data_IF_560947574593
#
_entry.id   IF_560947574593
#
_cell.length_a   1.000
_cell.length_b   1.000
_cell.length_c   1.000
_cell.angle_alpha   90.00
_cell.angle_beta   90.00
_cell.angle_gamma   90.00
#
_symmetry.space_group_name_H-M   'P 1'
#
loop_
_entity.id
_entity.type
_entity.pdbx_description
1 polymer ?
#
# COMPACT_ATOMS: atom_id res chain seq x y z
N UNK A 1 -26.37 48.00 13.87
CA UNK A 1 -26.26 47.59 12.42
C UNK A 1 -25.14 46.90 12.11
N UNK A 2 -24.93 45.53 12.57
CA UNK A 2 -23.52 44.56 12.39
C UNK A 2 -23.64 43.73 11.12
N UNK A 3 -23.44 44.18 10.29
CA UNK A 3 -23.19 43.62 8.92
C UNK A 3 -22.74 41.87 8.96
N UNK A 4 -23.81 40.69 9.67
CA UNK A 4 -23.07 39.43 8.67
C UNK A 4 -22.04 39.42 7.81
N UNK A 5 -20.56 39.04 7.66
CA UNK A 5 -20.35 38.09 6.31
C UNK A 5 -19.98 37.14 6.53
N UNK A 6 -21.23 36.62 5.48
CA UNK A 6 -21.56 35.10 5.44
C UNK A 6 -20.61 34.32 4.45
N UNK A 7 -19.48 34.00 5.03
CA UNK A 7 -17.99 33.30 4.04
C UNK A 7 -19.13 32.54 2.86
N UNK A 8 -18.55 32.45 2.22
CA UNK A 8 -19.18 31.94 0.96
C UNK A 8 -18.53 30.44 0.86
N UNK A 9 -19.03 29.12 1.10
CA UNK A 9 -18.44 28.20 0.69
C UNK A 9 -17.02 27.60 -0.38
N UNK A 10 -16.20 27.50 -0.16
CA UNK A 10 -15.00 27.46 -1.42
C UNK A 10 -15.62 26.01 -1.84
N UNK A 11 -15.77 26.25 -3.19
CA UNK A 11 -16.13 25.44 -3.65
C UNK A 11 -14.88 24.06 -4.03
N UNK A 12 -14.98 23.03 -3.73
CA UNK A 12 -14.08 22.08 -3.89
C UNK A 12 -13.91 21.46 -5.44
N UNK A 13 -12.73 22.28 -5.99
CA UNK A 13 -12.24 21.46 -6.70
C UNK A 13 -11.60 20.49 -7.01
N UNK A 14 -12.73 19.12 -6.46
CA UNK A 14 -11.80 17.76 -6.55
C UNK A 14 -10.82 17.15 -7.38
N UNK A 15 -10.01 16.63 -8.23
CA UNK A 15 -9.82 16.19 -9.01
C UNK A 15 -10.74 15.64 -10.04
N UNK A 16 -11.59 15.35 -11.34
CA UNK A 16 -12.52 15.08 -12.01
C UNK A 16 -12.59 13.55 -11.73
N UNK A 17 -11.17 12.47 -11.51
CA UNK A 17 -11.04 11.51 -11.62
C UNK A 17 -11.47 10.48 -10.43
N UNK A 18 -11.51 11.72 -9.07
CA UNK A 18 -11.31 10.73 -7.91
C UNK A 18 -11.98 11.85 -6.79
N UNK A 19 -13.38 11.62 -6.75
CA UNK A 19 -14.48 12.39 -6.31
C UNK A 19 -14.44 12.03 -4.68
N UNK A 20 -14.00 13.37 -3.81
CA UNK A 20 -13.58 13.03 -2.34
C UNK A 20 -12.62 12.44 -2.03
N UNK A 21 -11.30 12.46 -3.03
CA UNK A 21 -10.26 13.05 -2.78
C UNK A 21 -9.19 14.06 -2.39
N UNK A 22 -8.64 14.51 -1.86
CA UNK A 22 -7.36 16.26 -2.04
C UNK A 22 -6.11 15.45 -2.52
N UNK A 23 -5.92 16.77 -3.46
CA UNK A 23 -3.96 16.83 -3.69
C UNK A 23 -3.54 17.10 -2.70
N UNK A 24 -2.20 16.89 -2.36
CA UNK A 24 -1.63 17.29 -1.33
C UNK A 24 0.03 17.55 -2.02
N UNK A 25 0.26 18.91 -1.48
CA UNK A 25 1.69 19.68 -2.32
C UNK A 25 2.69 19.99 -0.96
N UNK A 26 3.21 19.66 -1.07
CA UNK A 26 4.52 20.74 -0.23
C UNK A 26 4.98 21.33 -1.10
N UNK A 27 5.35 22.87 -0.32
CA UNK A 27 6.22 23.77 -1.65
C UNK A 27 7.39 24.43 -0.35
N UNK A 28 8.71 23.95 -0.99
CA UNK A 28 9.89 24.01 -0.33
C UNK A 28 10.32 24.11 1.17
N UNK A 29 8.79 23.03 1.51
CA UNK A 29 8.66 23.55 3.24
C UNK A 29 9.60 23.07 3.85
N UNK A 30 10.04 23.90 4.79
CA UNK A 30 11.44 23.63 5.87
C UNK A 30 10.92 23.63 7.42
N UNK A 31 10.91 22.95 8.48
CA UNK A 31 10.95 23.24 9.47
C UNK A 31 12.32 23.11 10.75
N UNK A 32 12.67 24.51 11.52
CA UNK A 32 14.07 24.25 12.66
C UNK A 32 12.87 24.68 13.91
N UNK A 33 13.38 23.97 15.11
CA UNK A 33 12.98 23.84 15.83
C UNK A 33 13.92 25.01 16.67
N UNK A 34 13.52 25.64 17.71
CA UNK A 34 14.25 26.33 18.30
C UNK A 34 15.44 25.84 19.32
N UNK A 35 16.65 26.26 18.96
CA UNK A 35 17.40 25.92 19.27
C UNK A 35 18.49 24.56 18.81
N UNK A 36 17.74 24.49 17.34
CA UNK A 36 18.33 22.69 16.68
C UNK A 36 19.61 23.96 16.28
N UNK A 37 20.53 22.83 15.78
CA UNK A 37 21.34 23.45 15.03
C UNK A 37 21.52 23.18 13.73
N UNK A 38 20.60 22.33 12.96
CA UNK A 38 20.11 21.42 12.00
C UNK A 38 18.33 21.79 11.44
N UNK A 39 17.76 21.95 10.58
CA UNK A 39 16.64 21.88 10.24
C UNK A 39 16.25 20.23 10.71
N UNK A 40 14.90 19.90 11.33
CA UNK A 40 14.33 19.13 11.50
C UNK A 40 13.82 18.51 9.75
N UNK A 41 13.28 19.49 8.80
CA UNK A 41 12.47 19.58 7.38
C UNK A 41 13.55 20.80 6.19
N UNK A 42 14.10 20.86 5.34
CA UNK A 42 15.13 21.14 4.27
C UNK A 42 14.31 21.09 2.98
N UNK A 43 13.30 22.24 2.82
CA UNK A 43 13.10 22.73 1.63
C UNK A 43 12.16 21.47 0.94
N UNK A 44 11.89 20.77 1.45
CA UNK A 44 11.01 19.37 1.23
C UNK A 44 9.93 19.84 0.00
N UNK A 45 9.72 19.45 -0.93
CA UNK A 45 8.87 19.75 -2.27
C UNK A 45 8.97 18.37 -2.98
N UNK A 46 7.19 17.95 -2.66
CA UNK A 46 6.64 16.78 -3.90
C UNK A 46 5.41 17.34 -3.72
N UNK A 47 4.37 16.40 -4.33
CA UNK A 47 3.58 16.72 -4.59
C UNK A 47 2.09 15.24 -5.06
N UNK A 48 1.28 14.94 -4.22
CA UNK A 48 0.63 13.53 -3.86
C UNK A 48 -0.64 13.90 -4.71
N UNK A 49 -1.30 13.35 -5.95
CA UNK A 49 -1.82 13.48 -6.47
C UNK A 49 -3.26 12.93 -5.76
N UNK A 50 -4.24 13.06 -5.95
CA UNK A 50 -5.57 12.70 -5.39
C UNK A 50 -5.98 10.97 -5.93
N UNK A 51 -6.35 10.69 -4.67
CA UNK A 51 -6.58 8.90 -4.89
C UNK A 51 -5.25 8.44 -4.18
N UNK A 52 -3.91 8.26 -4.35
CA UNK A 52 -2.77 7.55 -4.67
C UNK A 52 -2.48 7.84 -2.86
N UNK A 53 -1.61 6.77 -2.52
CA UNK A 53 -1.11 6.73 -1.35
C UNK A 53 0.63 6.78 -1.24
N UNK A 54 0.86 7.76 -1.08
CA UNK A 54 2.02 8.23 -0.83
C UNK A 54 2.84 7.93 0.46
N UNK A 55 3.97 7.00 0.43
CA UNK A 55 4.86 6.55 1.45
C UNK A 55 6.35 7.25 1.49
N UNK A 56 5.54 7.82 2.94
CA UNK A 56 7.13 8.43 3.64
C UNK A 56 8.36 7.05 4.31
N UNK A 57 9.47 6.93 3.81
CA UNK A 57 10.21 6.20 3.87
C UNK A 57 11.35 6.98 4.40
N UNK A 58 12.42 6.24 4.98
CA UNK A 58 13.85 6.44 4.90
C UNK A 58 14.07 6.67 6.58
N UNK A 59 15.47 6.55 7.69
CA UNK A 59 16.17 6.40 8.30
C UNK A 59 15.33 6.99 9.60
N UNK A 60 15.77 6.24 11.10
CA UNK A 60 15.08 7.41 12.32
C UNK A 60 15.43 8.51 12.39
N UNK A 61 14.12 9.34 12.80
CA UNK A 61 14.73 11.07 12.71
C UNK A 61 14.60 11.92 11.28
N UNK A 62 14.46 11.19 10.37
CA UNK A 62 15.08 12.08 8.99
C UNK A 62 13.72 12.75 8.69
N UNK A 63 12.69 13.54 9.80
CA UNK A 63 11.68 14.52 9.32
C UNK A 63 10.01 13.98 8.57
N UNK A 64 9.96 12.65 8.83
CA UNK A 64 8.79 12.25 8.39
C UNK A 64 7.51 12.08 9.03
N UNK A 65 7.81 11.95 10.68
CA UNK A 65 6.46 12.27 11.55
C UNK A 65 6.20 13.82 11.16
N UNK A 66 7.60 14.59 11.69
CA UNK A 66 7.43 16.17 11.46
C UNK A 66 6.72 16.64 10.34
N UNK A 67 7.06 16.02 9.04
CA UNK A 67 6.48 16.53 7.77
C UNK A 67 5.03 16.22 7.65
N UNK A 68 4.58 14.86 8.25
CA UNK A 68 3.23 14.57 8.50
C UNK A 68 2.32 15.72 9.72
N UNK A 69 2.70 15.92 10.53
CA UNK A 69 2.16 16.73 11.16
C UNK A 69 2.06 18.21 11.20
N UNK A 70 2.61 18.58 10.21
CA UNK A 70 2.79 19.78 9.68
C UNK A 70 1.31 19.93 8.67
N UNK A 71 1.46 18.61 8.25
CA UNK A 71 -0.04 18.86 7.20
C UNK A 71 -1.64 19.42 7.54
N UNK A 72 -1.65 18.80 9.15
CA UNK A 72 -2.71 18.68 10.34
C UNK A 72 -2.55 19.89 11.09
N UNK A 73 -1.07 20.86 10.95
CA UNK A 73 -0.92 21.91 11.37
C UNK A 73 -0.95 21.78 13.26
N UNK A 74 -0.36 20.35 13.61
CA UNK A 74 0.13 20.04 14.95
C UNK A 74 1.90 20.43 15.02
N UNK A 75 2.25 20.61 14.00
CA UNK A 75 3.57 21.46 14.30
C UNK A 75 2.99 22.71 12.89
N UNK A 76 3.60 23.90 13.07
CA UNK A 76 4.00 25.07 12.78
C UNK A 76 4.99 24.97 11.41
N UNK A 77 4.46 25.38 10.27
CA UNK A 77 5.97 25.32 9.32
C UNK A 77 7.16 26.38 9.64
N UNK A 78 8.12 26.26 9.53
CA UNK A 78 9.19 27.61 9.61
C UNK A 78 8.92 28.21 8.19
N UNK A 79 9.69 27.56 7.38
CA UNK A 79 9.19 28.40 5.47
C UNK A 79 8.77 27.55 4.91
N UNK A 80 8.20 28.08 3.34
CA UNK A 80 7.60 27.40 2.70
C UNK A 80 5.80 27.42 2.89
N UNK A 81 5.32 26.28 2.15
CA UNK A 81 3.78 25.97 2.13
C UNK A 81 3.23 25.13 2.17
N UNK A 82 2.54 24.18 2.64
CA UNK A 82 1.52 22.81 2.57
C UNK A 82 0.38 23.29 1.65
N UNK A 83 0.12 22.78 0.61
CA UNK A 83 -1.65 22.90 -0.23
C UNK A 83 -2.19 21.59 -0.34
N UNK A 84 -3.15 21.88 0.14
CA UNK A 84 -4.60 20.81 0.22
C UNK A 84 -5.57 20.95 -1.04
N UNK A 85 -5.87 20.33 -1.79
CA UNK A 85 -6.70 21.25 -3.01
C UNK A 85 -5.95 22.68 -3.52
N UNK A 86 -4.64 23.26 -3.57
CA UNK A 86 -4.19 24.38 -3.94
C UNK A 86 -4.54 25.40 -2.94
N UNK A 87 -5.16 24.80 -1.45
CA UNK A 87 -5.20 26.27 -0.60
C UNK A 87 -4.18 25.78 0.08
N UNK A 88 -3.78 27.00 0.75
CA UNK A 88 -2.54 26.86 2.31
C UNK A 88 -3.36 26.41 3.27
N UNK A 89 -2.47 24.76 4.19
CA UNK A 89 -3.24 25.02 5.16
C UNK A 89 -2.94 25.66 6.69
N UNK A 90 -1.67 26.66 5.95
CA UNK A 90 -1.35 27.83 7.02
C UNK A 90 -2.50 28.83 6.87
N UNK A 91 -3.76 28.86 6.17
CA UNK A 91 -4.61 29.76 6.18
C UNK A 91 -6.00 29.34 6.81
N UNK A 92 -5.99 28.08 7.23
CA UNK A 92 -7.21 27.30 7.53
C UNK A 92 -6.98 27.31 8.75
N UNK A 93 -8.25 27.34 9.74
CA UNK A 93 -8.29 27.23 11.18
C UNK A 93 -7.93 25.76 11.23
N UNK A 94 -6.79 25.34 12.49
CA UNK A 94 -6.26 24.28 12.77
C UNK A 94 -7.19 23.20 13.47
N UNK A 95 -8.42 23.92 14.05
CA UNK A 95 -9.40 22.99 14.34
C UNK A 95 -10.35 22.38 13.31
N UNK A 96 -10.16 23.33 12.54
CA UNK A 96 -11.65 22.52 10.94
C UNK A 96 -11.01 21.61 10.71
N UNK A 97 -9.35 22.04 9.94
CA UNK A 97 -8.24 21.35 9.23
C UNK A 97 -8.49 20.09 9.78
N UNK A 98 -8.01 19.89 11.17
CA UNK A 98 -8.51 18.86 11.52
C UNK A 98 -9.41 17.52 11.52
N UNK A 99 -10.66 18.27 11.50
CA UNK A 99 -12.27 17.56 11.21
C UNK A 99 -11.73 17.00 9.95
N UNK A 100 -11.22 17.51 8.81
CA UNK A 100 -11.52 17.56 7.51
C UNK A 100 -10.00 16.42 7.43
N UNK A 101 -9.46 16.17 8.12
CA UNK A 101 -8.23 15.00 7.82
C UNK A 101 -8.37 13.54 8.43
N UNK A 102 -8.21 12.84 8.03
CA UNK A 102 -8.58 11.39 9.27
C UNK A 102 -7.00 11.24 9.80
N UNK A 103 -6.68 10.81 10.84
CA UNK A 103 -5.41 10.39 11.47
C UNK A 103 -5.12 9.16 12.06
N UNK A 104 -4.58 8.43 11.66
CA UNK A 104 -4.39 7.00 12.38
C UNK A 104 -2.80 7.17 12.73
N UNK A 105 -2.99 7.18 14.26
CA UNK A 105 -1.44 6.87 14.73
C UNK A 105 -1.16 6.19 15.56
N UNK A 106 0.18 5.60 15.25
CA UNK A 106 1.40 4.70 15.75
C UNK A 106 0.92 4.13 16.97
N UNK A 107 0.27 4.25 17.69
CA UNK A 107 -0.15 3.59 19.07
C UNK A 107 -1.64 3.71 19.13
N UNK A 108 -2.43 3.81 17.51
CA UNK A 108 -3.67 3.17 17.08
C UNK A 108 -4.48 4.53 18.32
N UNK A 109 -4.55 4.58 19.22
CA UNK A 109 -5.14 5.71 19.85
C UNK A 109 -6.98 5.38 20.19
N UNK A 110 -7.21 4.18 20.22
CA UNK A 110 -8.29 4.11 20.93
C UNK A 110 -9.19 4.85 22.33
N UNK A 111 -9.78 5.58 22.37
CA UNK A 111 -10.42 5.63 23.71
C UNK A 111 -10.90 4.44 24.53
N UNK A 112 -10.14 4.15 25.71
CA UNK A 112 -10.48 2.89 26.33
C UNK A 112 -11.91 2.82 26.87
N UNK A 113 -12.68 3.63 27.70
CA UNK A 113 -13.61 4.20 27.88
C UNK A 113 -14.86 4.38 26.96
N UNK A 114 -14.60 4.10 25.61
CA UNK A 114 -15.63 4.41 24.86
C UNK A 114 -15.86 3.23 23.90
N UNK A 115 -16.84 2.83 23.62
CA UNK A 115 -16.85 1.23 23.02
C UNK A 115 -16.68 1.85 21.22
N UNK A 116 -16.31 0.38 20.56
CA UNK A 116 -15.83 0.77 19.49
C UNK A 116 -16.81 1.80 18.49
N UNK A 117 -18.14 1.62 18.40
CA UNK A 117 -18.80 2.31 17.90
C UNK A 117 -18.39 3.74 18.37
N UNK A 118 -18.55 3.82 19.46
CA UNK A 118 -18.65 5.51 20.07
C UNK A 118 -17.00 5.58 19.76
N UNK A 119 -15.82 4.84 19.66
CA UNK A 119 -14.61 5.21 19.01
C UNK A 119 -14.89 5.90 17.89
N UNK A 120 -15.65 5.23 16.59
CA UNK A 120 -15.67 5.06 15.33
C UNK A 120 -16.53 7.20 14.61
N UNK A 121 -17.59 6.74 15.88
CA UNK A 121 -18.68 8.46 15.94
C UNK A 121 -17.75 8.92 16.55
N UNK A 122 -16.46 9.53 17.13
CA UNK A 122 -15.88 10.27 17.67
C UNK A 122 -15.94 11.74 16.57
N UNK A 123 -15.19 11.44 15.58
CA UNK A 123 -15.67 12.78 14.30
C UNK A 123 -16.77 13.43 14.00
N UNK A 124 -17.70 12.27 13.62
CA UNK A 124 -19.11 12.51 13.12
C UNK A 124 -19.57 13.38 13.96
N UNK A 125 -20.01 13.15 15.39
CA UNK A 125 -20.81 13.76 16.56
C UNK A 125 -19.76 15.11 16.62
N UNK A 126 -18.26 15.45 16.84
CA UNK A 126 -17.77 16.71 16.89
C UNK A 126 -18.19 17.58 15.61
N UNK A 127 -18.60 16.80 14.54
CA UNK A 127 -19.26 17.60 13.32
C UNK A 127 -20.80 18.23 13.46
N UNK A 128 -21.22 17.57 14.48
CA UNK A 128 -22.72 17.25 14.54
C UNK A 128 -23.56 16.86 13.82
N UNK A 129 -23.43 16.01 13.31
CA UNK A 129 -23.66 14.78 12.92
C UNK A 129 -25.07 14.39 13.62
N UNK A 130 -26.34 14.41 13.29
CA UNK A 130 -27.37 13.35 13.91
C UNK A 130 -26.89 12.27 13.80
N UNK A 131 -27.92 11.93 15.10
CA UNK A 131 -27.67 10.79 15.54
C UNK A 131 -28.18 9.29 14.91
N UNK A 132 -28.78 9.18 13.72
CA UNK A 132 -29.38 8.48 12.74
C UNK A 132 -27.82 8.53 11.75
N UNK A 133 -27.87 9.19 11.01
CA UNK A 133 -26.49 9.65 10.11
C UNK A 133 -25.40 8.84 11.23
N UNK A 134 -25.03 9.07 12.16
CA UNK A 134 -23.68 8.78 12.23
C UNK A 134 -23.71 7.07 13.09
N UNK A 135 -25.04 6.38 13.24
CA UNK A 135 -25.66 5.17 13.47
C UNK A 135 -25.38 4.31 12.10
N UNK A 136 -25.76 4.75 11.32
CA UNK A 136 -25.61 4.38 9.87
C UNK A 136 -24.21 4.39 9.28
N UNK A 137 -23.79 5.42 9.70
CA UNK A 137 -22.01 5.47 9.25
C UNK A 137 -21.37 4.46 10.26
N UNK A 138 -21.36 4.20 11.53
CA UNK A 138 -21.31 3.50 12.05
C UNK A 138 -20.59 1.57 11.36
N UNK A 139 -22.16 1.57 11.55
CA UNK A 139 -22.69 0.04 10.99
C UNK A 139 -21.60 0.21 9.11
N UNK A 140 -22.01 1.25 8.37
CA UNK A 140 -20.99 1.12 7.26
C UNK A 140 -19.90 0.97 7.33
N UNK A 141 -18.58 1.25 8.50
CA UNK A 141 -17.74 1.39 8.48
C UNK A 141 -17.25 -0.09 9.12
N UNK A 142 -18.20 -0.52 10.03
CA UNK A 142 -17.50 -1.82 10.41
C UNK A 142 -17.96 -3.33 9.25
N UNK A 143 -18.85 -2.96 8.50
CA UNK A 143 -19.32 -3.78 7.45
C UNK A 143 -17.95 -3.58 6.89
N UNK A 144 -17.65 -2.57 5.80
CA UNK A 144 -16.25 -1.93 5.07
C UNK A 144 -14.80 -2.53 5.73
N UNK A 145 -14.66 -2.68 7.49
CA UNK A 145 -13.76 -3.14 7.52
C UNK A 145 -13.59 -4.38 8.15
N UNK A 146 -14.82 -5.10 7.93
CA UNK A 146 -14.99 -6.61 8.02
C UNK A 146 -15.42 -6.91 9.17
N UNK A 147 -15.70 -6.06 10.25
CA UNK A 147 -16.17 -6.48 11.93
C UNK A 147 -17.66 -7.24 12.04
N UNK A 148 -17.88 -7.93 12.67
CA UNK A 148 -19.09 -7.81 12.83
C UNK A 148 -19.69 -7.01 13.45
N UNK A 149 -21.20 -6.53 13.38
CA UNK A 149 -22.09 -5.30 13.74
C UNK A 149 -22.39 -5.14 14.89
N UNK A 150 -22.41 -6.62 16.38
CA UNK A 150 -22.18 -6.58 17.40
C UNK A 150 -20.67 -6.21 17.98
N UNK A 151 -19.76 -5.91 17.17
CA UNK A 151 -18.28 -5.50 17.85
C UNK A 151 -18.94 -3.86 17.98
N UNK A 152 -19.36 -3.23 17.54
CA UNK A 152 -19.47 -1.70 18.32
C UNK A 152 -20.09 -1.78 19.57
N UNK A 153 -20.57 -2.46 19.95
CA UNK A 153 -20.79 -2.65 21.57
C UNK A 153 -19.53 -2.97 22.69
N UNK A 154 -18.60 -3.76 21.76
CA UNK A 154 -17.47 -4.17 22.75
C UNK A 154 -16.84 -2.82 22.71
N UNK A 155 -15.81 -2.91 23.85
CA UNK A 155 -14.52 -2.02 24.22
C UNK A 155 -13.28 -2.35 23.62
N UNK A 156 -12.16 -1.72 23.87
CA UNK A 156 -10.83 -1.82 23.22
C UNK A 156 -10.31 -2.35 23.71
N UNK A 157 -10.37 -3.26 25.07
CA UNK A 157 -9.81 -4.32 25.38
C UNK A 157 -10.32 -6.04 25.21
N UNK A 158 -11.69 -5.66 24.39
CA UNK A 158 -12.22 -6.97 24.09
C UNK A 158 -12.42 -7.42 22.41
N UNK A 159 -10.99 -6.68 22.05
CA UNK A 159 -10.87 -7.23 20.47
C UNK A 159 -9.64 -7.13 20.33
N UNK A 160 -8.76 -8.02 19.33
CA UNK A 160 -7.89 -8.16 19.16
C UNK A 160 -6.66 -7.15 18.51
N UNK A 161 -5.59 -7.19 18.63
CA UNK A 161 -4.41 -5.91 18.44
C UNK A 161 -5.12 -5.58 16.44
N UNK A 162 -5.42 -6.56 15.91
CA UNK A 162 -5.61 -6.38 14.41
C UNK A 162 -6.81 -5.50 14.18
N UNK A 163 -8.14 -6.28 15.07
CA UNK A 163 -9.23 -5.45 15.11
C UNK A 163 -9.36 -3.75 15.63
N UNK A 164 -8.47 -3.63 16.53
CA UNK A 164 -8.72 -2.40 17.31
C UNK A 164 -7.87 -1.66 16.27
N UNK A 165 -6.85 -2.22 15.13
CA UNK A 165 -6.06 -1.16 14.17
C UNK A 165 -7.30 -0.99 12.86
N UNK A 166 -7.70 -2.14 12.75
CA UNK A 166 -9.47 -1.60 11.65
C UNK A 166 -10.12 -1.11 12.16
N UNK A 167 -10.52 -1.01 13.89
CA UNK A 167 -11.14 0.17 14.18
C UNK A 167 -10.83 1.57 14.29
N UNK A 168 -9.11 1.98 13.86
CA UNK A 168 -8.56 2.83 13.98
C UNK A 168 -8.68 3.68 12.78
N UNK A 169 -8.42 2.89 11.54
CA UNK A 169 -8.66 3.28 10.50
C UNK A 169 -10.42 3.50 9.92
N UNK A 170 -11.11 2.41 10.19
CA UNK A 170 -12.54 3.21 10.59
C UNK A 170 -12.97 4.46 10.67
N UNK A 171 -12.24 4.93 12.47
CA UNK A 171 -12.56 5.64 12.78
C UNK A 171 -11.58 7.47 12.30
N UNK A 172 -10.94 7.03 11.71
CA UNK A 172 -10.12 8.24 10.76
C UNK A 172 -11.42 8.44 9.62
N UNK A 173 -11.64 6.82 9.11
CA UNK A 173 -12.78 7.25 7.48
C UNK A 173 -14.07 7.80 8.11
N UNK A 174 -14.09 8.24 9.29
CA UNK A 174 -15.63 7.96 9.68
C UNK A 174 -16.50 9.48 9.37
N UNK A 175 -15.59 10.61 9.05
CA UNK A 175 -15.89 11.77 8.37
C UNK A 175 -16.21 12.10 6.90
N UNK A 176 -15.46 10.63 6.39
CA UNK A 176 -15.37 10.66 4.96
C UNK A 176 -14.02 11.77 3.99
N UNK A 177 -13.05 11.58 5.41
CA UNK A 177 -12.04 12.90 4.76
C UNK A 177 -11.48 12.45 3.48
N UNK A 178 -11.04 13.89 2.72
CA UNK A 178 -10.57 13.60 1.66
C UNK A 178 -8.74 13.18 1.49
N UNK A 179 -8.51 13.65 2.48
CA UNK A 179 -6.77 13.02 2.98
C UNK A 179 -6.36 12.36 4.19
N UNK A 180 -6.18 11.10 4.40
CA UNK A 180 -5.71 10.43 5.76
C UNK A 180 -4.03 10.78 5.88
N UNK A 181 -3.92 10.56 7.01
CA UNK A 181 -2.77 10.83 7.46
C UNK A 181 -2.53 9.13 8.54
N UNK A 182 -1.25 8.65 7.69
CA UNK A 182 -1.03 7.40 8.86
C UNK A 182 0.45 7.57 8.98
N UNK A 183 1.00 7.53 10.61
CA UNK A 183 1.97 7.47 11.18
C UNK A 183 2.47 5.73 11.91
N UNK A 184 3.10 5.06 11.12
CA UNK A 184 3.35 3.59 11.51
C UNK A 184 2.25 2.72 11.67
N UNK A 185 1.41 2.56 11.13
CA UNK A 185 0.06 2.08 11.12
C UNK A 185 0.17 0.60 11.35
N UNK A 186 1.47 -0.12 11.11
CA UNK A 186 1.46 -1.69 11.12
C UNK A 186 2.67 -2.08 11.84
N UNK A 187 4.08 -1.02 12.43
CA UNK A 187 4.68 -1.09 13.00
C UNK A 187 4.86 -1.94 14.23
N UNK A 188 3.73 -2.22 15.09
CA UNK A 188 3.39 -3.08 16.31
C UNK A 188 3.10 -4.71 15.86
N UNK A 189 2.79 -5.02 14.65
CA UNK A 189 2.49 -6.53 14.17
C UNK A 189 3.09 -7.15 14.29
N UNK A 190 3.01 -8.39 14.48
CA UNK A 190 3.72 -9.80 13.94
C UNK A 190 2.98 -10.00 12.19
N UNK A 191 4.08 -10.28 11.96
CA UNK A 191 4.45 -10.22 10.48
C UNK A 191 3.25 -10.78 9.30
N UNK A 192 2.82 -11.99 10.22
CA UNK A 192 1.73 -12.64 9.39
C UNK A 192 0.45 -11.98 9.24
N UNK A 193 -0.01 -11.22 10.47
CA UNK A 193 -0.96 -10.29 10.78
C UNK A 193 -0.83 -9.30 9.65
N UNK A 194 0.60 -8.88 9.63
CA UNK A 194 0.75 -7.59 9.00
C UNK A 194 0.30 -7.32 7.65
N UNK A 195 0.84 -8.44 7.19
CA UNK A 195 0.78 -8.78 5.40
C UNK A 195 -1.02 -8.76 4.96
N UNK A 196 -1.45 -9.95 6.12
CA UNK A 196 -2.78 -9.63 5.64
C UNK A 196 -3.75 -8.41 5.84
N UNK A 197 -2.98 -7.71 7.16
CA UNK A 197 -3.80 -6.27 7.23
C UNK A 197 -3.26 -5.51 5.99
N UNK A 198 -2.06 -5.25 5.69
CA UNK A 198 -1.91 -4.44 4.62
C UNK A 198 -2.90 -4.62 2.68
N UNK A 199 -2.97 -5.94 3.11
CA UNK A 199 -3.72 -6.69 1.99
C UNK A 199 -5.25 -6.41 1.96
N UNK A 200 -5.90 -6.32 3.02
CA UNK A 200 -7.00 -6.02 3.46
C UNK A 200 -7.33 -4.44 3.11
N UNK A 201 -6.53 -3.54 3.60
CA UNK A 201 -6.11 -2.28 3.87
C UNK A 201 -5.74 -1.34 1.92
N UNK A 202 -5.07 -2.53 0.97
CA UNK A 202 -4.87 -2.03 -0.26
C UNK A 202 -6.50 -2.34 -1.08
N UNK A 203 -7.36 -3.22 -0.51
CA UNK A 203 -8.43 -3.80 -1.30
C UNK A 203 -9.29 -2.66 -0.62
N UNK A 204 -9.41 -2.33 0.59
CA UNK A 204 -10.24 -1.33 0.88
C UNK A 204 -10.02 0.37 0.30
N UNK A 205 -8.43 0.51 0.16
CA UNK A 205 -7.94 1.81 -1.00
C UNK A 205 -8.82 1.43 -1.94
N UNK A 206 -8.66 0.45 -2.84
CA UNK A 206 -9.09 0.64 -4.29
C UNK A 206 -10.65 1.09 -4.08
N UNK A 207 -11.46 0.96 -3.27
CA UNK A 207 -12.75 0.93 -3.06
C UNK A 207 -12.87 2.35 -2.42
N UNK A 208 -12.33 3.19 -1.55
CA UNK A 208 -12.51 4.35 -1.08
C UNK A 208 -11.95 5.43 -1.56
N UNK A 209 -10.74 4.88 -2.31
CA UNK A 209 -9.92 5.70 -3.36
C UNK A 209 -9.82 7.20 -2.71
N UNK A 210 -9.11 7.34 -1.53
CA UNK A 210 -8.67 8.47 -0.67
C UNK A 210 -7.13 8.64 -0.89
N UNK A 211 -6.48 10.35 -0.85
CA UNK A 211 -5.76 10.28 -0.96
C UNK A 211 -4.72 9.91 0.53
N UNK A 212 -3.66 9.67 0.78
CA UNK A 212 -3.29 8.61 1.88
C UNK A 212 -1.77 9.12 2.02
N UNK A 213 -1.24 9.97 2.95
CA UNK A 213 0.47 9.94 3.23
C UNK A 213 0.45 8.72 4.12
N UNK A 214 1.40 7.76 4.51
CA UNK A 214 1.75 6.76 5.00
C UNK A 214 2.85 7.03 5.44
N UNK A 215 3.52 7.00 7.07
CA UNK A 215 4.71 6.74 6.97
C UNK A 215 5.36 5.47 7.67
N UNK A 216 6.31 5.40 7.73
CA UNK A 216 7.04 3.99 8.09
C UNK A 216 8.41 4.04 7.92
N UNK A 217 9.39 3.47 8.65
CA UNK A 217 10.90 2.98 8.43
C UNK A 217 11.19 1.80 7.61
N UNK A 218 10.29 0.68 6.62
CA UNK A 218 9.94 0.05 6.17
C UNK A 218 9.95 0.12 4.41
N UNK A 219 11.21 -0.03 3.92
CA UNK A 219 11.50 -0.06 2.28
C UNK A 219 10.45 -0.80 2.20
N UNK A 220 10.82 -2.26 1.97
CA UNK A 220 9.20 -3.48 1.88
C UNK A 220 7.33 -2.21 1.64
N UNK A 221 7.45 -2.60 2.95
CA UNK A 221 6.32 -1.83 3.41
C UNK A 221 5.94 -0.94 2.32
N UNK A 222 7.06 -0.10 1.81
CA UNK A 222 6.44 1.48 0.87
C UNK A 222 6.52 1.02 -0.22
N UNK A 223 7.22 -0.18 -0.71
CA UNK A 223 7.15 -0.76 -1.89
C UNK A 223 5.70 -1.55 -2.27
N UNK A 224 5.50 -2.08 -1.35
CA UNK A 224 3.81 -2.59 -1.03
C UNK A 224 2.85 -2.00 -1.39
N UNK A 225 3.13 -0.60 -0.29
CA UNK A 225 1.37 0.09 -0.08
C UNK A 225 1.96 1.22 -0.80
N UNK A 226 2.69 1.62 -1.66
CA UNK A 226 2.40 3.36 -1.92
C UNK A 226 2.49 3.07 -3.63
N UNK A 227 1.47 3.81 -4.01
CA UNK A 227 1.31 4.34 -5.59
C UNK A 227 2.85 5.00 -5.58
N UNK A 228 3.38 6.30 -4.56
CA UNK A 228 4.41 7.02 -4.68
C UNK A 228 5.13 6.83 -3.44
N UNK A 229 7.09 6.78 -3.62
CA UNK A 229 7.21 6.79 -2.88
C UNK A 229 8.23 8.12 -2.55
N UNK A 230 8.51 8.36 -1.36
CA UNK A 230 9.03 9.71 -0.91
C UNK A 230 10.37 9.17 -0.17
N UNK A 231 11.41 8.48 -0.52
CA UNK A 231 12.64 8.72 0.38
C UNK A 231 13.38 9.70 0.91
N UNK A 232 13.52 10.15 2.39
CA UNK A 232 14.26 10.67 2.97
C UNK A 232 15.50 10.45 3.84
N UNK A 233 16.09 11.55 3.96
CA UNK A 233 17.63 10.99 4.66
C UNK A 233 18.09 11.71 5.66
N UNK A 234 18.67 11.96 6.30
CA UNK A 234 18.90 12.57 7.41
C UNK A 234 19.45 14.16 7.54
N UNK A 235 18.40 14.78 8.37
CA UNK A 235 18.89 16.22 7.69
C UNK A 235 17.35 16.91 6.85
N UNK A 236 16.50 15.80 7.08
CA UNK A 236 15.07 16.49 6.48
C UNK A 236 15.14 16.57 4.54
N UNK A 237 15.91 16.19 4.30
CA UNK A 237 16.09 16.29 2.42
C UNK A 237 15.24 15.08 2.08
N UNK A 238 14.77 15.18 1.03
CA UNK A 238 13.91 14.53 -0.29
C UNK A 238 15.58 14.06 -0.84
N UNK A 239 15.36 12.49 -0.94
CA UNK A 239 16.49 12.30 -1.58
C UNK A 239 15.96 11.66 -2.80
N UNK A 240 14.61 11.20 -3.07
CA UNK A 240 14.20 10.37 -3.98
C UNK A 240 12.24 10.33 -3.99
N UNK A 241 11.35 11.07 -4.96
CA UNK A 241 10.27 11.21 -4.93
C UNK A 241 10.01 10.40 -6.43
N UNK A 242 9.43 9.00 -6.27
CA UNK A 242 8.85 8.53 -7.30
C UNK A 242 8.12 7.34 -7.46
N UNK A 243 7.55 6.83 -8.40
CA UNK A 243 7.01 5.37 -8.39
C UNK A 243 7.86 4.05 -7.63
N UNK A 244 7.43 3.34 -7.04
CA UNK A 244 8.46 2.03 -6.28
C UNK A 244 8.91 1.22 -7.84
N UNK A 245 8.40 1.08 -9.30
CA UNK A 245 9.07 0.79 -10.00
C UNK A 245 10.33 1.40 -10.38
N UNK A 246 10.37 2.78 -10.61
CA UNK A 246 11.52 3.67 -10.90
C UNK A 246 12.63 4.03 -9.83
N UNK A 247 12.14 3.59 -8.75
CA UNK A 247 13.04 3.58 -7.37
C UNK A 247 13.72 2.32 -7.48
N UNK A 248 13.62 1.55 -8.00
CA UNK A 248 13.67 0.36 -7.55
C UNK A 248 14.77 0.11 -9.16
N UNK A 249 14.27 0.94 -10.46
CA UNK A 249 15.42 0.26 -11.69
C UNK A 249 16.20 1.51 -11.36
N UNK A 250 16.17 2.69 -11.30
CA UNK A 250 16.93 3.82 -11.29
C UNK A 250 17.00 4.88 -9.89
N UNK A 251 17.92 3.72 -9.19
CA UNK A 251 17.87 5.18 -7.64
C UNK A 251 18.87 6.02 -7.96
N UNK A 252 18.19 7.42 -7.51
CA UNK A 252 18.65 8.92 -8.18
C UNK A 252 20.13 8.62 -7.26
N UNK A 253 20.68 8.10 -6.10
CA UNK A 253 22.23 8.04 -5.65
C UNK A 253 22.53 6.87 -4.55
N UNK A 254 23.58 6.59 -4.59
CA UNK A 254 23.95 5.35 -3.94
C UNK A 254 23.48 5.31 -2.66
N UNK A 255 22.90 6.26 -1.54
CA UNK A 255 22.01 6.23 -0.76
C UNK A 255 21.01 5.75 -1.01
N UNK A 256 20.02 5.96 -1.48
CA UNK A 256 18.58 5.37 -2.09
C UNK A 256 19.50 3.95 -2.38
N UNK A 257 20.00 3.81 -3.47
CA UNK A 257 20.49 2.21 -3.97
C UNK A 257 21.12 1.31 -2.56
N UNK A 258 21.16 1.91 -1.60
CA UNK A 258 22.05 1.11 -0.74
C UNK A 258 20.67 1.34 0.53
N UNK A 259 19.67 1.83 0.52
CA UNK A 259 18.42 2.23 1.42
C UNK A 259 17.27 1.15 1.17
N UNK A 260 17.41 0.74 -0.45
CA UNK A 260 16.64 -0.11 -1.33
C UNK A 260 17.35 -1.18 -0.85
N UNK A 261 18.47 -1.51 -0.84
CA UNK A 261 18.69 -2.96 -0.90
C UNK A 261 19.45 -3.65 -2.13
N UNK A 262 19.95 -4.37 -1.77
CA UNK A 262 21.12 -5.42 -2.97
C UNK A 262 19.98 -6.58 -3.79
N UNK A 263 19.18 -6.86 -3.05
CA UNK A 263 17.96 -7.06 -3.15
C UNK A 263 16.70 -6.53 -3.92
N UNK A 264 16.90 -5.44 -4.16
CA UNK A 264 16.19 -4.46 -5.29
C UNK A 264 15.68 -5.33 -6.42
N UNK A 265 16.26 -6.16 -6.95
CA UNK A 265 15.98 -7.41 -8.41
C UNK A 265 14.50 -8.05 -7.65
N UNK A 266 14.87 -9.12 -6.74
CA UNK A 266 13.90 -9.55 -6.11
C UNK A 266 12.54 -8.25 -5.65
N UNK A 267 12.44 -7.26 -4.98
CA UNK A 267 11.74 -6.39 -4.61
C UNK A 267 10.67 -6.19 -6.00
N UNK A 268 11.28 -6.37 -6.95
CA UNK A 268 10.91 -5.58 -8.06
C UNK A 268 9.74 -6.53 -8.71
N UNK A 269 10.44 -7.88 -8.65
CA UNK A 269 9.42 -9.28 -8.80
C UNK A 269 7.94 -9.28 -8.09
N UNK A 270 8.13 -8.81 -6.89
CA UNK A 270 6.87 -8.98 -6.17
C UNK A 270 5.68 -7.56 -6.80
N UNK A 271 6.30 -6.18 -7.44
CA UNK A 271 5.39 -5.65 -8.09
C UNK A 271 4.56 -6.24 -9.12
N UNK A 272 5.25 -7.05 -9.99
CA UNK A 272 4.87 -7.65 -11.22
C UNK A 272 4.44 -9.08 -10.73
N UNK A 273 3.24 -9.41 -11.81
CA UNK A 273 2.37 -10.35 -12.03
C UNK A 273 2.46 -11.40 -12.39
N UNK A 274 1.96 -12.66 -12.60
CA UNK A 274 2.01 -13.72 -13.52
C UNK A 274 1.28 -13.73 -14.92
N UNK A 275 0.59 -12.80 -14.98
CA UNK A 275 -0.52 -11.78 -15.86
C UNK A 275 0.28 -11.26 -16.83
N UNK A 276 1.45 -10.59 -16.42
CA UNK A 276 2.58 -9.74 -17.10
C UNK A 276 3.86 -10.42 -17.69
N UNK A 277 3.26 -11.40 -17.99
CA UNK A 277 4.20 -12.73 -18.95
C UNK A 277 3.90 -13.61 -19.74
N UNK A 278 4.50 -13.91 -20.44
CA UNK A 278 4.07 -15.05 -21.27
C UNK A 278 3.61 -16.36 -20.66
N UNK A 279 2.73 -17.26 -20.35
CA UNK A 279 3.04 -18.12 -19.72
C UNK A 279 3.24 -19.17 -21.03
N UNK A 280 3.84 -20.44 -20.72
CA UNK A 280 4.15 -21.68 -21.52
C UNK A 280 2.99 -22.49 -21.62
N UNK A 281 2.18 -23.33 -22.49
CA UNK A 281 1.14 -23.81 -22.77
C UNK A 281 1.11 -25.14 -22.06
N UNK A 282 0.39 -26.17 -21.81
CA UNK A 282 0.28 -26.82 -20.69
C UNK A 282 -0.02 -28.18 -21.82
N UNK A 283 0.52 -29.72 -21.87
CA UNK A 283 -0.09 -29.89 -22.28
C UNK A 283 -1.20 -31.12 -21.67
N UNK A 284 -2.59 -30.75 -21.25
CA UNK A 284 -3.72 -31.23 -20.64
C UNK A 284 -4.12 -32.27 -20.86
N UNK A 285 -3.78 -33.48 -20.42
CA UNK A 285 -4.51 -35.25 -20.26
C UNK A 285 -5.50 -35.17 -19.25
N UNK A 286 -6.59 -35.70 -19.08
CA UNK A 286 -7.93 -36.33 -18.97
C UNK A 286 -7.09 -37.11 -17.90
N UNK A 287 -7.18 -37.14 -16.54
CA UNK A 287 -7.25 -37.88 -15.20
C UNK A 287 -7.12 -39.76 -15.82
N UNK A 288 -5.77 -40.52 -15.86
CA UNK A 288 -5.83 -41.83 -15.91
C UNK A 288 -5.43 -42.28 -17.16
N UNK A 289 -5.51 -41.21 -18.15
CA UNK A 289 -4.94 -41.06 -19.10
C UNK A 289 -3.31 -41.71 -19.52
N UNK A 290 -2.68 -42.43 -19.97
CA UNK A 290 -1.11 -42.78 -20.26
C UNK A 290 -0.89 -41.41 -21.34
N UNK A 291 0.39 -40.65 -20.25
CA UNK A 291 1.00 -39.99 -21.46
C UNK A 291 2.28 -40.84 -22.36
N UNK A 292 2.25 -40.37 -23.75
CA UNK A 292 2.82 -40.40 -24.91
C UNK A 292 4.26 -40.36 -23.93
N UNK A 293 4.99 -41.19 -24.80
CA UNK A 293 6.75 -41.62 -24.21
C UNK A 293 7.81 -40.67 -24.92
N UNK A 294 7.09 -39.28 -25.55
CA UNK A 294 7.70 -38.22 -25.94
C UNK A 294 7.29 -36.72 -25.33
N UNK A 295 6.57 -37.32 -24.82
CA UNK A 295 6.09 -35.99 -23.91
C UNK A 295 7.43 -35.52 -23.20
N UNK A 296 7.26 -34.37 -22.97
CA UNK A 296 8.43 -33.37 -21.54
C UNK A 296 7.18 -33.82 -20.56
N UNK A 297 7.82 -34.13 -19.80
CA UNK A 297 7.38 -34.25 -18.02
C UNK A 297 6.98 -33.12 -17.92
N UNK A 298 7.84 -31.98 -17.61
CA UNK A 298 7.06 -30.46 -17.39
C UNK A 298 6.25 -30.01 -17.79
N UNK A 299 5.74 -30.68 -18.56
CA UNK A 299 4.66 -29.59 -19.79
C UNK A 299 3.41 -30.47 -19.34
N UNK A 300 3.43 -32.05 -18.79
CA UNK A 300 1.92 -32.60 -19.00
C UNK A 300 1.44 -32.42 -17.56
N UNK A 301 0.60 -31.92 -17.49
CA UNK A 301 -0.71 -31.74 -16.24
C UNK A 301 -2.30 -32.43 -16.73
N UNK A 302 -2.08 -33.18 -15.78
CA UNK A 302 -3.72 -34.13 -15.39
C UNK A 302 -4.47 -33.20 -15.00
N UNK A 303 -5.90 -32.98 -15.53
CA UNK A 303 -7.11 -32.39 -15.59
C UNK A 303 -8.14 -32.99 -15.22
N UNK A 304 -8.89 -33.29 -14.16
CA UNK A 304 -10.57 -33.42 -14.33
C UNK A 304 -11.19 -33.16 -15.44
N UNK A 305 -13.15 -33.48 -15.63
CA UNK A 305 -13.57 -32.97 -16.65
C UNK A 305 -13.87 -31.71 -16.82
N UNK A 306 -13.76 -30.66 -16.03
CA UNK A 306 -13.84 -29.31 -15.94
C UNK A 306 -12.39 -28.60 -16.50
N UNK A 307 -11.13 -29.60 -16.39
CA UNK A 307 -10.06 -29.10 -16.77
C UNK A 307 -9.53 -28.24 -15.64
N UNK A 308 -10.23 -28.70 -14.37
CA UNK A 308 -9.04 -28.54 -13.41
C UNK A 308 -7.78 -29.50 -12.73
N UNK A 309 -6.43 -28.99 -12.42
CA UNK A 309 -5.14 -29.74 -12.07
C UNK A 309 -5.65 -30.60 -11.30
N UNK A 310 -5.52 -32.29 -11.50
CA UNK A 310 -5.34 -33.05 -10.69
C UNK A 310 -4.12 -34.00 -10.23
N UNK A 311 -3.17 -33.72 -11.23
CA UNK A 311 -1.82 -34.62 -11.21
C UNK A 311 -0.89 -34.02 -12.15
N UNK A 312 0.62 -34.06 -12.23
CA UNK A 312 1.25 -33.92 -13.33
C UNK A 312 2.18 -34.94 -13.38
N UNK A 313 3.02 -35.19 -14.48
CA UNK A 313 3.60 -36.30 -15.17
C UNK A 313 5.19 -36.18 -14.07
N UNK A 314 5.57 -36.95 -13.16
CA UNK A 314 7.12 -36.63 -12.63
C UNK A 314 8.05 -37.50 -13.84
N UNK A 315 9.17 -37.14 -13.24
CA UNK A 315 10.56 -37.39 -14.01
C UNK A 315 10.30 -39.18 -14.17
N UNK A 316 10.18 -39.12 -13.53
CA UNK A 316 9.99 -40.81 -13.91
C UNK A 316 9.02 -41.51 -14.49
N UNK A 317 8.25 -40.62 -15.05
CA UNK A 317 6.98 -40.55 -15.60
C UNK A 317 6.20 -41.30 -14.94
N UNK A 318 5.53 -40.93 -14.06
CA UNK A 318 4.99 -41.85 -12.98
C UNK A 318 3.23 -40.49 -12.79
N UNK A 319 2.15 -40.54 -12.45
CA UNK A 319 1.74 -39.13 -12.14
C UNK A 319 1.81 -38.90 -10.24
N UNK A 320 1.88 -37.63 -10.45
CA UNK A 320 2.33 -37.10 -8.99
C UNK A 320 1.62 -35.89 -8.67
N UNK A 321 1.25 -35.69 -7.30
CA UNK A 321 0.31 -34.61 -7.09
C UNK A 321 0.74 -33.22 -7.54
N UNK A 322 -0.16 -32.46 -7.95
CA UNK A 322 -0.16 -31.52 -8.95
C UNK A 322 0.80 -30.06 -7.99
N UNK A 323 1.07 -30.09 -6.88
CA UNK A 323 2.10 -29.23 -5.63
C UNK A 323 0.98 -28.10 -6.08
N UNK A 324 2.05 -26.74 -5.71
CA UNK A 324 1.35 -25.35 -5.23
C UNK A 324 0.97 -25.16 -6.73
N UNK A 325 -0.05 -24.21 -6.63
CA UNK A 325 -0.81 -23.76 -8.22
C UNK A 325 -0.43 -22.03 -8.06
N UNK A 326 -0.48 -21.45 -8.83
CA UNK A 326 -0.59 -19.76 -8.59
C UNK A 326 -1.50 -19.33 -9.71
N UNK A 327 -1.99 -18.15 -9.53
CA UNK A 327 -3.27 -17.62 -10.40
C UNK A 327 -2.59 -16.67 -11.03
N UNK A 328 -3.14 -15.83 -12.34
CA UNK A 328 -3.00 -14.51 -12.59
C UNK A 328 -2.42 -13.19 -11.81
N UNK A 329 -2.99 -13.28 -10.73
CA UNK A 329 -2.83 -12.12 -10.28
C UNK A 329 -1.54 -12.60 -8.74
N UNK A 330 -0.65 -14.05 -9.13
CA UNK A 330 -0.03 -14.03 -8.28
C UNK A 330 1.46 -13.33 -8.51
N UNK A 331 2.32 -12.68 -7.49
CA UNK A 331 3.39 -12.16 -7.64
C UNK A 331 4.30 -12.98 -8.51
N UNK A 332 5.22 -12.14 -9.53
CA UNK A 332 6.74 -12.97 -9.66
C UNK A 332 7.68 -13.83 -9.07
N UNK A 333 7.37 -13.14 -7.79
CA UNK A 333 8.18 -13.30 -6.59
C UNK A 333 7.86 -14.54 -5.69
N UNK A 334 6.02 -14.34 -5.67
CA UNK A 334 5.75 -15.36 -4.71
C UNK A 334 5.83 -17.03 -5.47
N UNK A 335 5.71 -16.78 -7.35
CA UNK A 335 5.42 -17.31 -8.23
C UNK A 335 6.86 -18.45 -7.90
N UNK A 336 7.96 -17.65 -8.12
CA UNK A 336 9.39 -17.64 -8.31
C UNK A 336 9.69 -18.79 -6.79
N UNK A 337 9.03 -18.20 -5.85
CA UNK A 337 9.19 -18.82 -4.37
C UNK A 337 9.25 -20.42 -4.50
N UNK A 338 7.45 -20.07 -5.20
CA UNK A 338 6.78 -21.76 -5.48
C UNK A 338 7.82 -22.25 -6.25
N UNK A 339 7.93 -22.56 -7.14
CA UNK A 339 8.93 -23.32 -8.32
C UNK A 339 9.86 -23.55 -7.57
N UNK A 340 10.57 -22.92 -6.69
CA UNK A 340 11.95 -23.02 -5.85
C UNK A 340 11.47 -24.10 -4.56
N UNK A 341 10.57 -23.77 -4.01
CA UNK A 341 10.11 -25.18 -3.14
C UNK A 341 9.50 -26.38 -3.80
N UNK A 342 8.97 -26.25 -5.24
CA UNK A 342 9.06 -27.75 -5.48
C UNK A 342 9.94 -27.88 -6.49
N UNK A 343 11.46 -28.07 -6.17
CA UNK A 343 12.35 -28.55 -6.92
C UNK A 343 12.96 -27.75 -8.40
N UNK A 344 12.30 -26.72 -8.81
CA UNK A 344 12.19 -26.23 -9.91
C UNK A 344 11.31 -26.30 -11.20
N UNK A 345 10.67 -27.02 -10.48
CA UNK A 345 9.40 -27.55 -11.21
C UNK A 345 8.69 -26.38 -12.33
N UNK A 346 8.15 -26.31 -13.30
CA UNK A 346 7.11 -25.19 -13.66
C UNK A 346 5.76 -24.94 -12.70
N UNK A 347 5.54 -23.77 -12.53
CA UNK A 347 4.65 -23.69 -11.67
C UNK A 347 2.90 -23.65 -12.41
N UNK A 348 2.05 -24.60 -12.30
CA UNK A 348 1.02 -24.42 -12.58
C UNK A 348 0.09 -23.24 -12.29
N UNK A 349 -0.38 -22.47 -13.44
CA UNK A 349 -1.38 -21.31 -13.03
C UNK A 349 -2.64 -22.05 -13.56
N UNK A 350 -3.77 -21.46 -12.96
CA UNK A 350 -5.00 -21.77 -12.71
C UNK A 350 -6.00 -20.06 -12.82
N UNK A 351 -6.86 -20.17 -13.81
CA UNK A 351 -8.09 -19.43 -13.92
C UNK A 351 -8.84 -19.01 -12.58
N UNK A 352 -9.60 -18.19 -12.92
CA UNK A 352 -10.95 -18.11 -11.69
C UNK A 352 -11.76 -19.46 -11.21
N UNK A 353 -11.94 -20.08 -12.79
CA UNK A 353 -12.34 -21.19 -12.37
C UNK A 353 -12.26 -22.14 -11.99
N UNK A 354 -10.73 -22.43 -12.00
CA UNK A 354 -9.59 -23.53 -11.46
C UNK A 354 -9.11 -24.05 -12.29
N UNK A 355 -9.44 -23.49 -13.56
CA UNK A 355 -8.81 -24.42 -14.59
C UNK A 355 -7.29 -24.03 -15.35
N UNK A 356 -6.32 -25.09 -15.57
CA UNK A 356 -5.29 -24.78 -16.05
C UNK A 356 -5.13 -23.81 -17.30
N UNK A 357 -4.60 -22.26 -16.90
CA UNK A 357 -4.25 -21.55 -17.92
C UNK A 357 -2.74 -21.80 -18.49
N UNK A 358 -2.17 -22.32 -18.08
CA UNK A 358 -0.73 -22.32 -18.78
C UNK A 358 0.34 -22.53 -17.48
N UNK A 359 1.58 -22.61 -17.76
CA UNK A 359 2.74 -23.29 -17.09
C UNK A 359 4.19 -21.75 -16.80
N UNK A 360 4.46 -21.47 -15.70
CA UNK A 360 5.24 -20.58 -15.30
C UNK A 360 6.50 -21.24 -14.87
N UNK A 361 7.55 -20.92 -15.95
CA UNK A 361 9.06 -21.17 -15.75
C UNK A 361 10.15 -20.25 -15.05
N UNK A 362 11.08 -20.84 -14.28
CA UNK A 362 12.29 -19.89 -14.00
C UNK A 362 12.97 -19.33 -14.64
N UNK A 363 12.94 -19.34 -16.16
CA UNK A 363 13.83 -19.04 -16.77
C UNK A 363 13.04 -17.60 -17.21
N UNK A 364 11.79 -17.83 -17.59
CA UNK A 364 10.62 -16.57 -18.14
C UNK A 364 10.77 -15.60 -16.75
N UNK A 365 10.37 -15.99 -15.66
CA UNK A 365 10.90 -15.11 -13.99
C UNK A 365 11.83 -14.69 -14.30
N UNK A 366 12.91 -15.30 -14.58
CA UNK A 366 14.48 -14.68 -14.56
C UNK A 366 14.73 -13.40 -15.40
N UNK A 367 14.14 -13.65 -17.03
CA UNK A 367 14.13 -13.17 -17.51
C UNK A 367 13.08 -11.95 -17.41
N UNK A 368 12.13 -11.42 -17.04
CA UNK A 368 11.67 -10.18 -16.83
C UNK A 368 12.46 -9.53 -15.88
N UNK A 369 13.40 -10.63 -15.37
CA UNK A 369 14.03 -9.36 -14.18
C UNK A 369 15.48 -8.96 -15.10
N UNK A 370 15.95 -9.50 -16.06
CA UNK A 370 16.99 -9.00 -16.88
C UNK A 370 16.88 -8.24 -17.47
N UNK A 371 15.43 -7.99 -18.52
CA UNK A 371 14.50 -7.11 -19.12
C UNK A 371 14.77 -5.87 -18.97
N UNK A 372 14.36 -5.54 -17.51
CA UNK A 372 14.21 -4.52 -17.29
C UNK A 372 16.20 -3.85 -16.25
N UNK A 373 17.12 -4.60 -16.75
CA UNK A 373 18.65 -4.23 -16.62
C UNK A 373 18.95 -3.63 -17.50
N UNK A 374 18.34 -3.61 -19.03
CA UNK A 374 18.79 -3.02 -20.47
C UNK A 374 19.06 -1.80 -20.67
N UNK A 375 18.74 -0.40 -19.52
CA UNK A 375 19.11 0.12 -20.08
C UNK A 375 20.71 1.21 -19.03
N UNK A 376 21.15 0.47 -18.06
CA UNK A 376 22.30 0.86 -17.51
C UNK A 376 23.57 1.17 -18.59
N UNK A 377 23.55 2.09 -19.05
CA UNK A 377 25.05 2.69 -20.14
C UNK A 377 26.40 1.96 -19.68
N UNK A 378 26.71 1.26 -20.67
CA UNK A 378 28.03 0.73 -20.25
C UNK A 378 29.06 2.11 -19.67
N UNK A 379 30.15 1.93 -18.83
CA UNK A 379 30.56 2.55 -18.77
C UNK A 379 31.28 3.22 -20.12
N UNK A 380 31.47 4.22 -20.49
CA UNK A 380 32.17 5.22 -21.44
C UNK A 380 33.73 4.80 -21.07
N UNK A 381 34.58 3.82 -21.63
CA UNK A 381 36.23 3.61 -21.66
C UNK A 381 36.74 4.86 -21.96
N UNK A 382 37.34 5.48 -20.87
CA UNK A 382 38.36 6.22 -20.62
C UNK A 382 39.49 6.11 -21.42
N UNK A 383 39.98 6.16 -22.54
CA UNK A 383 41.22 6.74 -23.20
C UNK A 383 41.95 7.48 -22.58
#
# INVERSE_FOLDING_TARGET
MATSDEEAPVERTGSQDHPGAAELEFQNVSKRYPGADQPALQELSFKVPAGEICVLVGPSGCGKTTAMRMVNRMIDITDGDILLDGASVRQRNPSDLRREIGYVIQQIGLFPHLSIGDNIATVPRLLGWDRKRTEARVQELLELISLPPETKDRYPAEVSGGQRQRVGVARALAADPPLMLMDEPFGAIDPITRDRLQNEFLRLQQDIRKTIVFVTHDIDEAIKMGDRIAIMREGGVLAQYDTPERILEEPADEFVARFVGLDRGLKRLALSKLSDISLDQADCLPDGTPARASADPHRVVFVDDRGRPVGRLGSDREPEPVGPTGTPDTSLRDALSLIMSDSNRPLVVVDADGRVAGLARIDVIAGALAAGNGSAKEPEAVS
#
